data_IF_209500429482
#
_entry.id   IF_209500429482
#
_cell.length_a   1.000
_cell.length_b   1.000
_cell.length_c   1.000
_cell.angle_alpha   90.00
_cell.angle_beta   90.00
_cell.angle_gamma   90.00
#
_symmetry.space_group_name_H-M   'P 1'
#
loop_
_entity.id
_entity.type
_entity.pdbx_description
1 polymer ?
#
# COMPACT_ATOMS: atom_id res chain seq x y z
N UNK A 1 4.69 -10.22 -14.45
CA UNK A 1 3.53 -9.09 -13.87
C UNK A 1 3.78 -8.64 -12.77
N UNK A 2 3.45 -7.10 -12.33
CA UNK A 2 3.78 -6.48 -11.01
C UNK A 2 2.39 -6.05 -10.72
N UNK A 3 2.27 -6.09 -9.04
CA UNK A 3 1.11 -5.14 -8.63
C UNK A 3 1.75 -3.67 -8.08
N UNK A 4 0.93 -2.49 -8.90
CA UNK A 4 1.15 -1.03 -8.45
C UNK A 4 0.21 -0.62 -7.27
N UNK A 5 0.24 0.11 -6.46
CA UNK A 5 -0.89 0.82 -5.93
C UNK A 5 -0.54 2.38 -5.62
N UNK A 6 -1.95 3.45 -6.13
CA UNK A 6 -1.50 4.90 -5.53
C UNK A 6 -3.05 5.30 -4.66
N UNK A 7 -1.84 6.28 -3.91
CA UNK A 7 -2.98 6.70 -3.18
C UNK A 7 -3.34 8.55 -2.47
N UNK A 8 -4.34 8.93 -2.85
CA UNK A 8 -4.47 10.10 -2.61
C UNK A 8 -4.89 10.29 -0.78
N UNK A 9 -4.49 11.02 -0.67
CA UNK A 9 -4.60 12.77 0.98
C UNK A 9 -5.88 13.31 0.28
N UNK A 10 -6.88 12.86 0.32
CA UNK A 10 -8.27 13.94 0.22
C UNK A 10 -8.47 14.73 0.67
N UNK A 11 -7.75 15.31 2.26
CA UNK A 11 -8.51 16.33 2.89
C UNK A 11 -6.92 17.10 1.94
N UNK A 12 -5.68 16.84 1.93
CA UNK A 12 -4.98 17.74 1.51
C UNK A 12 -4.92 18.18 -0.43
N UNK A 13 -6.36 17.40 -1.05
CA UNK A 13 -5.49 17.31 -2.21
C UNK A 13 -4.30 16.68 -3.32
N UNK A 14 -3.47 15.88 -2.60
CA UNK A 14 -2.67 16.04 -3.45
C UNK A 14 -2.14 14.11 -2.91
N UNK A 15 -0.90 13.33 -3.45
CA UNK A 15 -0.63 12.30 -3.69
C UNK A 15 -0.46 12.00 -1.90
N UNK A 16 -0.46 10.67 -1.37
CA UNK A 16 -0.27 10.38 0.40
C UNK A 16 1.09 10.16 0.47
N UNK A 17 1.80 11.11 -0.50
CA UNK A 17 3.65 10.57 0.21
C UNK A 17 4.02 10.53 1.67
N UNK A 18 4.83 9.45 1.89
CA UNK A 18 5.69 8.77 3.05
C UNK A 18 4.42 7.93 3.67
N UNK A 19 3.30 7.56 3.03
CA UNK A 19 2.31 6.62 3.92
C UNK A 19 3.31 5.25 3.72
N UNK A 20 3.16 4.58 4.96
CA UNK A 20 3.42 3.13 5.30
C UNK A 20 2.77 1.97 4.71
N UNK A 21 2.62 1.49 3.68
CA UNK A 21 1.96 0.47 3.03
C UNK A 21 2.08 -1.10 3.72
N UNK A 22 1.17 -1.75 3.71
CA UNK A 22 1.87 -3.32 4.13
C UNK A 22 0.73 -4.39 3.06
N UNK A 23 1.85 -4.95 2.60
CA UNK A 23 0.97 -6.02 1.36
C UNK A 23 0.73 -7.13 2.23
N UNK A 24 -0.13 -8.03 1.91
CA UNK A 24 -0.23 -9.33 2.40
C UNK A 24 -1.38 -10.29 1.45
N UNK A 25 -0.64 -11.48 1.53
CA UNK A 25 -1.35 -12.40 0.82
C UNK A 25 -2.49 -13.32 1.63
N UNK A 26 -3.46 -13.29 1.38
CA UNK A 26 -4.73 -14.26 2.07
C UNK A 26 -4.72 -15.31 1.34
N UNK A 27 -4.89 -16.42 2.05
CA UNK A 27 -5.29 -17.92 1.55
C UNK A 27 -6.49 -18.21 2.61
N UNK A 28 -7.69 -18.72 2.23
CA UNK A 28 -8.50 -19.22 2.86
C UNK A 28 -8.45 -19.60 3.96
N UNK A 29 -9.07 -19.87 5.46
CA UNK A 29 -8.98 -20.75 6.00
C UNK A 29 -7.10 -20.20 6.97
N UNK A 30 -6.35 -19.53 6.43
CA UNK A 30 -5.15 -19.13 6.78
C UNK A 30 -4.79 -17.46 7.63
N UNK A 31 -3.79 -17.29 8.22
CA UNK A 31 -3.82 -15.87 8.68
C UNK A 31 -3.10 -15.08 7.64
N UNK A 32 -3.00 -14.67 7.47
CA UNK A 32 -2.46 -13.26 6.85
C UNK A 32 -0.91 -13.27 6.44
N UNK A 33 -0.26 -13.19 5.11
CA UNK A 33 0.70 -13.40 5.77
C UNK A 33 1.58 -11.88 4.84
N UNK A 34 2.42 -11.38 5.61
CA UNK A 34 2.91 -9.99 5.13
C UNK A 34 4.07 -10.16 4.23
N UNK A 35 3.49 -9.81 2.59
CA UNK A 35 4.90 -9.89 1.66
C UNK A 35 5.69 -8.79 1.43
N UNK A 36 4.80 -7.79 1.86
CA UNK A 36 6.12 -6.38 1.64
C UNK A 36 5.68 -5.23 2.52
N UNK A 37 6.52 -4.46 2.79
CA UNK A 37 6.38 -3.16 3.35
C UNK A 37 6.93 -1.97 2.86
N UNK A 38 6.12 -0.77 2.01
CA UNK A 38 6.39 -0.14 1.26
C UNK A 38 6.47 1.37 2.01
N UNK A 39 7.11 2.67 1.85
CA UNK A 39 6.47 3.88 1.98
C UNK A 39 6.55 4.31 0.65
N UNK A 40 5.33 4.92 0.39
CA UNK A 40 4.83 5.52 -1.25
C UNK A 40 5.95 6.63 -1.46
N UNK A 41 6.16 7.14 -2.40
CA UNK A 41 6.82 8.07 -2.57
C UNK A 41 6.10 9.59 -3.13
N UNK A 42 6.85 10.49 -3.86
CA UNK A 42 6.17 11.64 -3.93
C UNK A 42 5.12 11.85 -4.79
N UNK A 43 5.17 10.60 -5.91
CA UNK A 43 3.42 10.55 -6.61
C UNK A 43 2.66 9.32 -5.73
N UNK A 44 2.66 9.09 -4.67
CA UNK A 44 1.96 8.10 -3.62
C UNK A 44 1.93 6.72 -3.95
#
# INVERSE_FOLDING_TARGET
MGLSTHVLDTMHGCPAAGMHVKLYATTQGEHAKLLKTITLNDDG
#
